data_IF_888232474978
#
_entry.id   IF_888232474978
#
_cell.length_a   1.000
_cell.length_b   1.000
_cell.length_c   1.000
_cell.angle_alpha   90.00
_cell.angle_beta   90.00
_cell.angle_gamma   90.00
#
_symmetry.space_group_name_H-M   'P 1'
#
loop_
_entity.id
_entity.type
_entity.pdbx_description
1 polymer ?
#
# COMPACT_ATOMS: atom_id res chain seq x y z
N UNK A 1 -1.55 2.71 3.29
CA UNK A 1 -0.99 1.49 3.78
C UNK A 1 -0.18 1.48 4.99
N UNK A 2 -0.80 0.81 6.60
CA UNK A 2 -0.35 1.85 7.67
C UNK A 2 0.83 0.92 7.86
N UNK A 3 0.83 0.03 7.43
CA UNK A 3 2.01 -1.19 7.70
C UNK A 3 2.43 -2.86 6.61
N UNK A 4 3.77 -2.76 6.27
CA UNK A 4 3.63 -3.42 5.89
C UNK A 4 4.82 -4.98 6.89
N UNK A 5 3.76 -5.84 6.57
CA UNK A 5 4.95 -7.19 7.42
C UNK A 5 6.38 -7.43 7.35
N UNK A 6 7.53 -7.56 7.80
CA UNK A 6 8.70 -8.13 7.34
C UNK A 6 8.50 -9.39 6.67
N UNK A 7 7.96 -10.31 7.38
CA UNK A 7 7.45 -11.61 6.92
C UNK A 7 7.08 -11.98 5.60
N UNK A 8 7.61 -12.82 4.71
CA UNK A 8 7.55 -13.07 3.49
C UNK A 8 6.68 -14.42 3.89
N UNK A 9 5.14 -14.48 3.28
CA UNK A 9 4.64 -15.92 3.37
C UNK A 9 4.32 -16.32 1.74
N UNK A 10 3.99 -17.50 1.79
CA UNK A 10 4.04 -18.13 0.21
C UNK A 10 2.91 -17.04 -0.65
N UNK A 11 2.32 -16.34 -0.15
CA UNK A 11 1.59 -15.34 -1.23
C UNK A 11 1.69 -13.70 -1.09
N UNK A 12 3.06 -13.77 -0.41
CA UNK A 12 3.65 -12.45 -0.34
C UNK A 12 3.80 -11.69 1.21
N UNK A 13 4.05 -10.52 0.87
CA UNK A 13 4.38 -9.76 2.32
C UNK A 13 3.21 -9.86 2.68
N UNK A 14 2.06 -9.47 3.64
CA UNK A 14 1.16 -9.20 4.15
C UNK A 14 1.10 -7.33 4.85
N UNK A 15 0.02 -7.23 4.34
CA UNK A 15 -0.19 -5.54 4.37
C UNK A 15 -1.42 -4.72 5.39
N UNK A 16 -0.94 -4.29 6.28
CA UNK A 16 -2.40 -3.35 6.65
C UNK A 16 -2.85 -2.32 6.06
N UNK A 17 -4.11 -2.27 5.53
CA UNK A 17 -5.00 -0.85 4.52
C UNK A 17 -5.70 -0.77 5.99
N UNK A 18 -6.20 0.62 5.38
CA UNK A 18 -7.37 1.48 6.05
C UNK A 18 -8.48 1.79 4.78
N UNK A 19 -9.49 1.27 5.79
CA UNK A 19 -10.57 2.05 4.26
C UNK A 19 -11.30 3.21 4.36
N UNK A 20 -10.86 4.56 4.12
CA UNK A 20 -11.04 5.52 3.92
C UNK A 20 -12.19 6.14 4.56
N UNK A 21 -13.37 5.56 4.23
CA UNK A 21 -14.86 5.19 4.14
C UNK A 21 -15.79 4.35 4.43
N UNK A 22 -14.77 3.60 5.36
CA UNK A 22 -15.15 2.14 6.27
C UNK A 22 -15.78 0.94 5.57
N UNK A 23 -16.73 0.71 5.89
CA UNK A 23 -17.22 -0.53 5.49
C UNK A 23 -18.65 0.28 4.24
N UNK A 24 -19.03 1.23 3.96
CA UNK A 24 -19.36 2.03 3.13
C UNK A 24 -19.29 1.55 1.74
N UNK A 25 -20.05 0.88 1.21
CA UNK A 25 -19.80 0.51 -0.32
C UNK A 25 -19.92 1.86 -1.20
N UNK A 26 -19.87 2.26 -2.42
CA UNK A 26 -19.89 3.04 -3.54
C UNK A 26 -21.80 3.20 -3.22
N UNK A 27 -22.41 1.88 -3.32
CA UNK A 27 -23.41 2.63 -3.04
C UNK A 27 -24.40 3.09 -1.79
N UNK A 28 -23.21 3.38 -1.10
CA UNK A 28 -23.92 4.04 0.07
C UNK A 28 -24.60 2.76 0.88
N UNK A 29 -24.33 1.46 0.76
CA UNK A 29 -24.25 0.27 1.77
C UNK A 29 -23.28 -0.28 2.86
N UNK A 30 -23.51 0.30 4.22
CA UNK A 30 -22.81 -0.43 5.25
C UNK A 30 -22.44 -2.29 5.09
N UNK A 31 -21.68 -2.27 5.11
CA UNK A 31 -21.18 -3.86 4.91
C UNK A 31 -20.43 -4.30 6.86
N UNK A 32 -21.20 -5.34 7.23
CA UNK A 32 -21.16 -5.91 8.87
C UNK A 32 -19.67 -6.93 8.41
N UNK A 33 -18.71 -6.78 9.58
CA UNK A 33 -17.40 -7.19 9.45
C UNK A 33 -17.71 -8.47 10.46
N UNK A 34 -18.75 -9.62 10.43
CA UNK A 34 -18.72 -10.58 10.74
C UNK A 34 -17.76 -11.53 10.31
N UNK A 35 -17.45 -11.83 9.35
CA UNK A 35 -16.49 -12.23 8.61
C UNK A 35 -15.09 -11.57 8.28
N UNK A 36 -13.92 -12.79 7.81
CA UNK A 36 -12.82 -12.19 6.84
C UNK A 36 -13.40 -11.67 5.44
N UNK A 37 -13.32 -10.79 4.93
CA UNK A 37 -13.79 -10.54 3.68
C UNK A 37 -12.70 -10.73 2.38
N UNK A 38 -12.95 -11.50 1.49
CA UNK A 38 -12.13 -11.95 0.40
C UNK A 38 -12.45 -11.11 -0.59
N UNK A 39 -11.38 -10.55 -1.37
CA UNK A 39 -11.59 -9.25 -2.22
C UNK A 39 -10.19 -9.30 -3.42
N UNK A 40 -10.91 -9.08 -4.49
CA UNK A 40 -9.62 -8.58 -5.01
C UNK A 40 -9.36 -7.16 -5.21
N UNK A 41 -8.08 -6.99 -4.65
CA UNK A 41 -7.84 -5.46 -4.97
C UNK A 41 -6.82 -5.03 -5.92
N UNK A 42 -6.93 -3.94 -6.68
CA UNK A 42 -6.10 -3.39 -7.62
C UNK A 42 -5.56 -2.65 -7.24
N UNK A 43 -4.38 -2.67 -7.12
CA UNK A 43 -3.22 -1.82 -6.55
C UNK A 43 -2.23 -0.91 -7.94
N UNK A 44 -3.25 -0.02 -8.40
CA UNK A 44 -1.87 0.85 -9.30
C UNK A 44 -1.25 2.11 -8.51
N UNK A 45 0.77 1.86 -8.66
CA UNK A 45 1.46 2.36 -8.02
C UNK A 45 1.88 3.48 -9.18
N UNK A 46 2.61 4.69 -8.94
CA UNK A 46 2.94 5.70 -9.43
C UNK A 46 3.69 5.48 -10.64
N UNK A 47 3.92 5.53 -11.99
CA UNK A 47 4.88 5.52 -12.85
C UNK A 47 6.47 5.93 -12.62
N UNK A 48 6.85 5.18 -11.86
CA UNK A 48 8.11 5.66 -11.59
C UNK A 48 9.06 5.36 -13.52
N UNK A 49 9.48 6.57 -13.84
CA UNK A 49 10.51 6.50 -15.33
C UNK A 49 12.12 5.67 -14.46
N UNK A 50 12.08 4.89 -15.43
CA UNK A 50 13.57 3.95 -14.97
C UNK A 50 14.64 4.64 -14.43
N UNK A 51 14.34 6.29 -14.63
CA UNK A 51 15.59 7.31 -14.62
C UNK A 51 15.32 7.64 -13.35
N UNK A 52 14.45 7.59 -12.82
CA UNK A 52 13.80 8.05 -11.64
C UNK A 52 14.05 6.67 -10.75
N UNK A 53 13.94 6.14 -10.72
CA UNK A 53 14.35 4.57 -10.12
C UNK A 53 15.75 4.89 -9.88
N UNK A 54 16.97 5.16 -10.87
CA UNK A 54 18.00 4.55 -11.07
C UNK A 54 18.62 6.21 -10.04
N UNK A 55 18.11 7.08 -9.88
CA UNK A 55 18.53 7.99 -9.05
C UNK A 55 18.05 8.06 -8.08
N UNK A 56 16.81 7.46 -7.47
CA UNK A 56 16.45 7.68 -6.05
C UNK A 56 17.23 7.36 -5.12
N UNK A 57 18.15 6.25 -4.95
CA UNK A 57 19.57 6.41 -4.32
C UNK A 57 20.31 7.47 -3.93
N UNK A 58 20.49 8.20 -5.06
CA UNK A 58 20.94 9.47 -5.02
C UNK A 58 20.08 10.99 -4.12
N UNK A 59 18.89 10.47 -4.30
CA UNK A 59 18.22 11.97 -3.85
C UNK A 59 18.15 10.98 -1.98
N UNK A 60 17.77 9.72 -1.87
CA UNK A 60 18.05 9.52 -0.75
C UNK A 60 19.20 9.66 -0.32
N UNK A 61 20.31 9.73 -0.26
CA UNK A 61 21.82 10.08 0.30
C UNK A 61 21.99 11.73 0.33
N UNK A 62 21.33 12.36 -0.39
CA UNK A 62 21.45 14.07 -0.38
C UNK A 62 19.92 13.79 0.47
N UNK A 63 18.91 14.40 0.75
CA UNK A 63 18.33 13.91 1.91
C UNK A 63 18.77 13.53 3.17
N UNK A 64 19.76 12.61 3.41
CA UNK A 64 20.23 12.17 4.52
C UNK A 64 21.15 12.80 5.15
N UNK A 65 21.73 13.79 3.95
CA UNK A 65 22.86 14.32 4.31
C UNK A 65 22.91 16.21 4.13
N UNK A 66 21.43 16.71 3.99
CA UNK A 66 21.02 17.86 4.85
C UNK A 66 19.78 17.62 5.50
N UNK A 67 20.94 17.67 6.71
CA UNK A 67 19.94 17.66 8.06
C UNK A 67 21.54 18.87 8.95
#
# INVERSE_FOLDING_TARGET
IRSVSSGYTDKGYPALAELPNGTTTSYGVAIQFDRELQGIAEITTEDLSLLQRLFSPLKHLYKSRVK
#
